data_IF_901589983150
#
_entry.id   IF_901589983150
#
_cell.length_a   1.000
_cell.length_b   1.000
_cell.length_c   1.000
_cell.angle_alpha   90.00
_cell.angle_beta   90.00
_cell.angle_gamma   90.00
#
_symmetry.space_group_name_H-M   'P 1'
#
loop_
_entity.id
_entity.type
_entity.pdbx_description
1 polymer ?
#
# COMPACT_ATOMS: atom_id res chain seq x y z
N UNK A 1 -1.89 19.03 31.99
CA UNK A 1 -1.24 18.16 32.60
C UNK A 1 -0.07 17.82 31.70
N UNK A 2 -0.58 17.01 30.51
CA UNK A 2 0.13 16.53 29.37
C UNK A 2 1.32 17.48 28.91
N UNK A 3 0.88 19.04 28.53
CA UNK A 3 1.23 20.20 27.97
C UNK A 3 2.72 20.42 28.81
N UNK A 4 2.70 20.36 30.14
CA UNK A 4 3.68 20.71 31.10
C UNK A 4 4.66 19.66 31.36
N UNK A 5 4.23 18.46 31.10
CA UNK A 5 4.88 16.50 31.11
C UNK A 5 5.67 16.93 29.84
N UNK A 6 5.41 17.32 28.78
CA UNK A 6 6.38 17.31 27.63
C UNK A 6 7.43 18.58 27.64
N UNK A 7 6.42 19.77 28.25
CA UNK A 7 7.51 21.00 27.88
C UNK A 7 8.70 20.25 29.42
N UNK A 8 8.70 20.18 30.10
CA UNK A 8 10.13 18.85 31.32
C UNK A 8 10.50 18.27 30.37
N UNK A 9 10.19 17.65 29.23
CA UNK A 9 10.94 16.88 28.50
C UNK A 9 12.30 17.41 28.11
N UNK A 10 13.71 16.60 28.24
CA UNK A 10 14.74 16.56 27.86
C UNK A 10 14.88 17.21 26.51
N UNK A 11 14.13 16.34 25.16
CA UNK A 11 13.45 17.11 24.23
C UNK A 11 13.18 18.26 24.03
N UNK A 12 12.60 18.67 25.05
CA UNK A 12 12.01 20.34 24.28
C UNK A 12 12.57 20.90 25.14
N UNK A 13 13.37 20.83 26.12
CA UNK A 13 14.18 21.98 26.85
C UNK A 13 15.53 21.87 26.29
N UNK A 14 16.19 21.42 24.97
CA UNK A 14 17.33 21.26 24.26
C UNK A 14 16.47 21.91 23.30
N UNK A 15 15.21 22.33 22.99
CA UNK A 15 14.87 22.92 21.39
C UNK A 15 15.78 24.39 21.99
N UNK A 16 15.85 25.22 20.61
CA UNK A 16 15.81 26.26 20.16
C UNK A 16 14.58 27.22 20.84
N UNK A 17 14.92 28.62 21.04
CA UNK A 17 13.79 29.71 21.87
C UNK A 17 12.59 29.30 20.96
N UNK A 18 12.84 30.07 19.57
CA UNK A 18 12.29 29.97 18.27
C UNK A 18 11.19 28.69 18.50
N UNK A 19 12.26 27.43 18.74
CA UNK A 19 10.99 26.55 18.54
C UNK A 19 9.78 25.63 19.32
N UNK A 20 10.65 26.61 20.60
CA UNK A 20 9.95 26.34 21.96
C UNK A 20 8.50 27.28 21.78
N UNK A 21 8.82 28.38 21.56
CA UNK A 21 7.91 29.37 21.18
C UNK A 21 6.88 28.76 19.90
N UNK A 22 7.63 28.41 19.10
CA UNK A 22 6.17 27.77 17.87
C UNK A 22 5.73 26.66 18.37
N UNK A 23 6.19 25.99 19.49
CA UNK A 23 5.36 24.69 20.02
C UNK A 23 4.16 24.91 21.08
N UNK A 24 4.71 26.33 21.84
CA UNK A 24 3.25 27.17 22.67
C UNK A 24 2.47 27.37 21.75
N UNK A 25 2.61 28.31 21.26
CA UNK A 25 1.53 28.59 19.84
C UNK A 25 1.07 27.96 19.45
N UNK A 26 1.17 26.50 19.13
CA UNK A 26 0.43 25.58 18.51
C UNK A 26 -0.34 24.72 19.29
N UNK A 27 0.25 24.71 20.92
CA UNK A 27 -0.52 24.39 21.96
C UNK A 27 -1.41 25.15 22.47
N UNK A 28 -1.39 26.16 22.30
CA UNK A 28 -2.51 27.45 22.67
C UNK A 28 -3.42 27.21 21.84
N UNK A 29 -2.82 27.38 20.67
CA UNK A 29 -4.78 27.29 19.73
C UNK A 29 -4.78 25.94 19.45
N UNK A 30 -4.45 24.84 19.88
CA UNK A 30 -5.10 23.31 20.12
C UNK A 30 -5.92 23.57 20.92
N UNK A 31 -5.86 24.41 22.09
CA UNK A 31 -6.27 24.51 23.49
C UNK A 31 -7.68 25.48 23.34
N UNK A 32 -7.40 26.71 22.35
CA UNK A 32 -8.34 27.82 21.97
C UNK A 32 -9.93 26.66 21.43
N UNK A 33 -8.85 25.61 20.12
CA UNK A 33 -9.66 25.33 19.38
C UNK A 33 -10.66 23.95 20.49
N UNK A 34 -10.25 23.65 21.28
CA UNK A 34 -11.20 22.78 22.43
C UNK A 34 -12.16 23.95 23.50
N UNK A 35 -11.61 24.93 23.42
CA UNK A 35 -12.40 25.76 24.39
C UNK A 35 -13.46 26.45 23.40
N UNK A 36 -13.67 26.36 21.85
CA UNK A 36 -14.39 26.64 20.83
C UNK A 36 -15.82 25.55 20.27
N UNK A 37 -15.02 24.34 20.71
CA UNK A 37 -15.97 23.06 20.81
C UNK A 37 -15.66 23.01 19.23
N UNK A 38 -14.66 23.10 18.32
CA UNK A 38 -13.92 23.14 17.11
C UNK A 38 -13.50 21.75 17.37
N UNK A 39 -12.78 21.27 18.40
CA UNK A 39 -12.25 19.84 18.37
C UNK A 39 -12.27 19.11 19.75
N UNK A 40 -11.96 17.89 19.93
CA UNK A 40 -12.22 17.08 21.67
C UNK A 40 -10.91 17.15 22.40
N UNK A 41 -10.88 17.00 23.33
CA UNK A 41 -10.15 17.29 24.31
C UNK A 41 -9.16 15.91 23.89
N UNK A 42 -9.75 15.09 23.67
CA UNK A 42 -8.95 13.91 23.38
C UNK A 42 -7.75 14.01 21.56
N UNK A 43 -8.28 14.79 20.59
CA UNK A 43 -7.63 15.31 19.78
C UNK A 43 -6.47 15.88 20.23
N UNK A 44 -6.68 17.04 20.85
CA UNK A 44 -5.49 17.83 21.53
C UNK A 44 -4.35 17.26 22.13
N UNK A 45 -5.18 16.25 23.03
CA UNK A 45 -4.08 15.31 23.79
C UNK A 45 -3.30 14.48 22.74
N UNK A 46 -3.98 13.54 21.73
CA UNK A 46 -3.06 13.36 20.70
C UNK A 46 -2.18 13.98 20.12
N UNK A 47 -2.46 15.16 19.89
CA UNK A 47 -1.74 16.40 19.12
C UNK A 47 -0.57 16.48 20.19
N UNK A 48 -0.87 16.97 21.44
CA UNK A 48 0.81 16.82 22.19
C UNK A 48 1.46 15.74 22.14
N UNK A 49 0.96 14.39 22.23
CA UNK A 49 1.64 13.27 21.86
C UNK A 49 2.60 12.90 20.88
N UNK A 50 1.50 13.01 19.55
CA UNK A 50 2.50 13.02 18.49
C UNK A 50 2.97 14.32 17.45
N UNK A 51 3.26 15.33 18.22
CA UNK A 51 4.35 16.00 17.89
C UNK A 51 6.01 15.84 18.30
N UNK A 52 5.87 14.82 19.51
CA UNK A 52 7.51 14.22 19.98
C UNK A 52 8.02 14.05 18.32
N UNK A 53 7.82 13.07 17.44
CA UNK A 53 8.19 12.90 16.39
C UNK A 53 9.05 14.17 15.56
N UNK A 54 8.11 15.28 15.68
CA UNK A 54 8.70 16.87 14.90
C UNK A 54 9.50 17.11 15.63
N UNK A 55 9.88 17.31 17.22
CA UNK A 55 10.91 17.75 17.82
C UNK A 55 11.83 18.18 17.01
N UNK A 56 12.31 17.35 16.23
CA UNK A 56 13.82 17.08 15.55
C UNK A 56 13.71 18.00 13.90
N UNK A 57 12.48 18.19 13.64
CA UNK A 57 12.30 18.77 12.02
C UNK A 57 11.48 20.29 12.23
N UNK A 58 12.40 20.87 12.90
CA UNK A 58 11.58 22.47 12.47
C UNK A 58 10.93 22.96 11.77
N UNK A 59 10.85 22.83 10.18
CA UNK A 59 10.45 22.95 9.30
C UNK A 59 8.75 22.98 9.75
N UNK A 60 8.78 21.46 10.30
CA UNK A 60 6.89 21.31 10.27
C UNK A 60 6.64 22.11 11.35
N UNK A 61 7.04 22.18 12.08
CA UNK A 61 6.55 23.36 13.47
C UNK A 61 6.27 25.20 12.89
N UNK A 62 6.99 25.33 11.71
CA UNK A 62 6.83 26.53 11.11
C UNK A 62 5.34 26.14 10.47
N UNK A 63 5.46 25.56 9.08
CA UNK A 63 4.85 24.87 8.81
C UNK A 63 3.49 25.22 9.39
N UNK A 64 3.30 24.17 11.05
CA UNK A 64 1.90 24.37 11.32
C UNK A 64 1.24 25.56 11.77
N UNK A 65 2.83 26.57 11.75
CA UNK A 65 2.35 27.80 12.94
C UNK A 65 1.61 28.80 11.74
N UNK A 66 2.31 28.55 10.64
CA UNK A 66 2.27 29.14 9.20
C UNK A 66 0.62 29.03 8.90
N UNK A 67 0.29 27.84 8.72
CA UNK A 67 -0.78 27.17 8.03
C UNK A 67 -1.51 26.79 9.18
N UNK A 68 -2.36 27.93 9.76
CA UNK A 68 -3.77 27.12 10.52
C UNK A 68 -4.72 26.41 10.33
N UNK A 69 -4.85 26.40 8.96
CA UNK A 69 -6.01 25.62 8.58
C UNK A 69 -5.51 24.11 8.69
N UNK A 70 -3.87 23.95 8.39
CA UNK A 70 -3.03 22.51 8.68
C UNK A 70 -2.95 21.97 10.02
N UNK A 71 -3.10 22.46 11.52
CA UNK A 71 -3.65 22.08 12.02
C UNK A 71 -4.59 21.94 12.31
N UNK A 72 -5.44 22.77 12.04
CA UNK A 72 -6.75 22.31 12.35
C UNK A 72 -7.53 20.85 11.91
N UNK A 73 -7.07 20.72 10.57
CA UNK A 73 -7.04 19.52 10.04
C UNK A 73 -6.48 18.06 10.58
N UNK A 74 -5.42 18.57 11.15
CA UNK A 74 -4.74 17.45 11.86
C UNK A 74 -5.65 17.19 12.68
N UNK A 75 -6.03 17.67 13.84
CA UNK A 75 -6.91 17.87 15.25
C UNK A 75 -8.25 16.97 14.68
N UNK A 76 -9.25 17.32 14.26
CA UNK A 76 -9.70 16.37 13.04
C UNK A 76 -9.35 14.98 12.65
N UNK A 77 -8.25 15.11 12.23
CA UNK A 77 -8.15 13.41 12.26
C UNK A 77 -7.57 13.01 13.46
N UNK A 78 -6.86 13.37 14.38
CA UNK A 78 -6.45 12.69 15.49
C UNK A 78 -7.49 12.46 16.81
N UNK A 79 -8.67 13.24 16.33
CA UNK A 79 -10.44 12.92 16.93
C UNK A 79 -10.37 11.87 16.88
N UNK A 80 -10.59 11.79 15.22
CA UNK A 80 -11.81 10.46 14.68
C UNK A 80 -11.24 9.05 14.92
N UNK A 81 -10.10 8.78 14.76
CA UNK A 81 -9.38 6.87 15.03
C UNK A 81 -7.83 7.01 15.89
N UNK A 82 -7.81 5.15 16.26
CA UNK A 82 -6.74 5.71 16.56
C UNK A 82 -5.34 5.40 15.88
N UNK A 83 -5.73 4.71 14.90
CA UNK A 83 -5.01 3.97 13.12
C UNK A 83 -4.51 5.18 12.56
N UNK A 84 -5.48 6.90 12.54
CA UNK A 84 -4.47 7.78 11.62
C UNK A 84 -3.22 8.28 12.87
N UNK A 85 -3.34 8.18 13.88
CA UNK A 85 -2.85 8.70 15.12
C UNK A 85 -1.45 7.89 14.41
N UNK A 86 -1.50 6.29 14.79
CA UNK A 86 -0.40 5.57 14.70
C UNK A 86 0.15 5.85 13.26
N UNK A 87 -0.75 5.90 12.44
CA UNK A 87 -0.23 6.26 10.95
C UNK A 87 0.60 7.51 10.88
N UNK A 88 0.28 9.08 11.56
CA UNK A 88 1.26 9.78 11.40
C UNK A 88 2.57 9.56 12.36
N UNK A 89 2.04 8.81 13.77
CA UNK A 89 3.54 8.18 14.33
C UNK A 89 4.33 8.07 14.00
N UNK A 90 4.06 7.44 12.36
CA UNK A 90 5.18 6.07 12.15
C UNK A 90 5.61 7.11 10.52
N UNK A 91 4.67 7.82 10.17
CA UNK A 91 4.99 8.90 8.72
C UNK A 91 5.12 10.00 9.26
N UNK A 92 5.60 11.10 9.77
CA UNK A 92 5.25 12.32 10.01
C UNK A 92 5.52 13.19 8.93
N UNK A 93 5.94 12.60 8.16
CA UNK A 93 6.37 13.48 6.69
C UNK A 93 5.20 13.97 6.05
N UNK A 94 4.14 12.93 6.11
CA UNK A 94 2.87 13.08 4.91
C UNK A 94 2.24 14.51 5.46
N UNK A 95 2.01 15.19 6.64
CA UNK A 95 1.94 16.77 7.09
C UNK A 95 1.95 17.77 5.78
N UNK A 96 3.09 17.12 4.99
CA UNK A 96 3.34 18.28 3.97
C UNK A 96 1.82 17.87 2.76
N UNK A 97 1.30 16.78 3.01
CA UNK A 97 0.03 16.80 2.01
C UNK A 97 -1.17 17.54 2.40
N UNK A 98 -1.21 18.11 3.94
CA UNK A 98 -2.32 18.92 4.31
C UNK A 98 -2.00 19.79 3.61
N UNK A 99 -1.29 20.80 3.12
CA UNK A 99 -0.66 22.06 3.19
C UNK A 99 -1.25 22.66 1.81
N UNK A 100 -1.51 21.72 0.35
CA UNK A 100 -2.13 21.62 -0.45
C UNK A 100 -3.23 21.38 -0.63
N UNK A 101 -4.35 22.13 -0.31
CA UNK A 101 -5.63 21.73 -0.49
C UNK A 101 -6.31 21.02 -1.98
N UNK A 102 -5.69 21.40 -3.34
CA UNK A 102 -5.99 20.89 -4.49
C UNK A 102 -5.67 19.71 -4.25
N UNK A 103 -4.34 19.15 -4.25
CA UNK A 103 -4.06 17.39 -3.58
C UNK A 103 -5.30 16.69 -2.76
N UNK A 104 -6.18 17.64 -2.04
CA UNK A 104 -7.22 17.10 -1.45
C UNK A 104 -8.41 16.70 -2.05
N UNK A 105 -8.63 17.36 -3.03
CA UNK A 105 -9.48 17.31 -3.71
C UNK A 105 -9.99 16.74 -4.83
N UNK A 106 -8.96 15.89 -5.09
CA UNK A 106 -8.68 14.90 -6.55
C UNK A 106 -8.43 13.32 -5.87
N UNK A 107 -9.47 12.82 -6.10
CA UNK A 107 -9.04 10.95 -6.29
C UNK A 107 -7.85 10.83 -6.67
N UNK A 108 -7.05 9.80 -6.37
CA UNK A 108 -6.30 9.38 -6.55
C UNK A 108 -5.85 8.87 -8.35
N UNK A 109 -4.85 9.41 -9.19
CA UNK A 109 -4.45 9.26 -10.14
C UNK A 109 -3.46 8.43 -10.56
N UNK A 110 -3.69 6.99 -11.19
CA UNK A 110 -2.87 6.64 -11.66
C UNK A 110 -1.45 6.65 -12.53
N UNK A 111 -2.16 7.46 -13.63
CA UNK A 111 -1.07 7.71 -14.46
C UNK A 111 0.04 9.32 -13.82
N UNK A 112 -0.92 9.81 -13.27
CA UNK A 112 0.09 11.02 -12.83
C UNK A 112 0.72 10.67 -12.08
N UNK A 113 0.43 9.44 -11.15
CA UNK A 113 1.34 9.01 -9.91
C UNK A 113 2.67 8.16 -10.24
N UNK A 114 1.99 7.52 -11.71
CA UNK A 114 2.98 6.77 -12.02
C UNK A 114 4.09 7.40 -12.84
N UNK A 115 3.69 8.73 -13.71
CA UNK A 115 4.99 9.55 -14.41
C UNK A 115 5.14 10.47 -13.38
N UNK A 116 4.95 10.69 -12.21
CA UNK A 116 5.90 11.44 -11.11
C UNK A 116 7.07 10.49 -10.66
N UNK A 117 6.74 9.59 -10.50
CA UNK A 117 7.34 8.51 -9.76
C UNK A 117 8.83 8.33 -11.07
N UNK A 118 8.29 7.91 -12.57
CA UNK A 118 9.34 7.88 -13.53
C UNK A 118 10.05 9.30 -13.18
N UNK A 119 9.55 10.74 -13.35
CA UNK A 119 10.51 11.69 -13.46
C UNK A 119 11.29 11.68 -12.20
N UNK A 120 10.67 11.37 -10.78
CA UNK A 120 11.64 11.36 -9.76
C UNK A 120 12.94 10.45 -9.82
N UNK A 121 12.57 9.24 -10.91
CA UNK A 121 13.87 8.16 -10.73
C UNK A 121 14.75 8.52 -11.65
N UNK A 122 14.35 9.36 -13.27
CA UNK A 122 15.32 10.15 -13.72
C UNK A 122 15.80 11.06 -13.40
N UNK A 123 15.44 12.00 -12.18
CA UNK A 123 16.05 12.90 -11.71
C UNK A 123 17.62 12.15 -10.56
N UNK A 124 17.18 11.26 -10.27
CA UNK A 124 17.87 10.21 -9.50
C UNK A 124 19.08 9.87 -10.02
N UNK A 125 18.79 9.09 -10.74
CA UNK A 125 19.74 8.84 -12.33
C UNK A 125 20.43 10.15 -12.92
N UNK A 126 20.10 10.98 -13.47
CA UNK A 126 20.76 12.30 -13.40
C UNK A 126 21.88 12.48 -12.56
N UNK A 127 21.49 12.56 -11.38
CA UNK A 127 22.34 13.07 -10.10
C UNK A 127 23.50 11.99 -9.80
N UNK A 128 23.32 10.56 -10.63
CA UNK A 128 24.11 9.81 -10.07
C UNK A 128 23.86 9.31 -8.97
N UNK A 129 23.11 9.26 -8.50
CA UNK A 129 22.24 8.56 -7.26
C UNK A 129 21.14 7.91 -7.01
N UNK A 130 20.86 6.78 -8.21
CA UNK A 130 19.93 6.39 -8.21
C UNK A 130 20.44 4.74 -7.81
N UNK A 131 20.94 4.85 -6.46
CA UNK A 131 20.79 3.92 -5.19
C UNK A 131 19.42 3.03 -4.82
N UNK A 132 19.71 1.80 -4.77
CA UNK A 132 18.49 1.13 -4.42
C UNK A 132 17.86 1.51 -3.00
N UNK A 133 18.15 2.19 -2.21
CA UNK A 133 17.78 2.87 -1.30
C UNK A 133 16.88 4.19 -1.18
N UNK A 134 17.61 4.82 -1.96
CA UNK A 134 17.11 6.16 -2.39
C UNK A 134 15.65 5.50 -3.59
N UNK A 135 15.49 4.88 -4.36
CA UNK A 135 14.43 4.47 -4.67
C UNK A 135 12.99 3.68 -4.03
N UNK A 136 14.00 2.89 -3.52
CA UNK A 136 12.91 2.12 -2.01
C UNK A 136 12.34 3.48 -1.08
N UNK A 137 12.96 4.29 -1.09
CA UNK A 137 12.25 5.55 -0.35
C UNK A 137 11.43 6.54 -1.43
N UNK A 138 11.54 6.67 -2.20
CA UNK A 138 11.10 7.27 -3.11
C UNK A 138 9.62 6.90 -3.03
N UNK A 139 9.81 5.57 -3.55
CA UNK A 139 8.41 4.64 -4.03
C UNK A 139 7.50 4.87 -2.26
N UNK A 140 8.31 4.39 -0.98
CA UNK A 140 7.69 4.53 0.08
C UNK A 140 6.60 5.54 0.61
N UNK A 141 7.62 6.95 0.17
CA UNK A 141 7.05 8.69 0.27
C UNK A 141 5.57 8.81 -0.24
N UNK A 142 6.21 8.22 -1.38
CA UNK A 142 4.98 8.51 -2.45
C UNK A 142 3.23 7.87 -2.26
N UNK A 143 3.42 6.61 -1.85
CA UNK A 143 2.84 4.77 -1.53
C UNK A 143 1.99 5.92 -0.15
N UNK A 144 3.15 6.50 0.91
CA UNK A 144 2.43 7.07 2.20
C UNK A 144 1.89 8.17 2.36
N UNK A 145 1.80 9.14 0.95
CA UNK A 145 1.61 10.21 0.65
C UNK A 145 -0.01 9.78 0.35
N UNK A 146 -0.14 9.42 -0.28
CA UNK A 146 -1.60 9.15 -1.29
C UNK A 146 -2.51 8.55 -0.28
N UNK A 147 -1.74 7.11 0.79
CA UNK A 147 -2.44 6.66 1.53
C UNK A 147 -2.99 8.00 2.47
N UNK A 148 -2.20 8.94 2.87
CA UNK A 148 -2.82 10.03 3.54
C UNK A 148 -3.87 10.63 3.28
N UNK A 149 -3.45 10.80 2.16
CA UNK A 149 -4.57 11.86 1.05
C UNK A 149 -5.70 11.64 0.98
N UNK A 150 -5.87 9.89 0.77
CA UNK A 150 -7.21 9.16 0.88
C UNK A 150 -7.52 9.34 1.98
N UNK A 151 -6.65 8.74 3.04
CA UNK A 151 -7.59 9.35 4.48
C UNK A 151 -8.09 10.83 4.92
N UNK A 152 -7.40 11.81 4.53
CA UNK A 152 -8.10 12.89 4.69
C UNK A 152 -8.96 13.23 3.75
N UNK A 153 -9.49 12.40 2.57
CA UNK A 153 -10.99 12.59 2.07
C UNK A 153 -11.82 11.96 2.63
N UNK A 154 -11.47 10.19 3.24
CA UNK A 154 -12.56 9.44 3.79
C UNK A 154 -12.99 10.07 5.14
N UNK A 155 -12.01 10.80 5.86
CA UNK A 155 -12.01 11.66 7.05
C UNK A 155 -13.25 12.75 6.89
N UNK A 156 -13.04 13.44 6.12
CA UNK A 156 -13.86 15.05 5.37
C UNK A 156 -15.11 14.19 5.22
N UNK A 157 -15.14 13.22 4.87
CA UNK A 157 -16.42 12.89 4.15
C UNK A 157 -16.78 13.33 2.48
N UNK A 158 -15.54 13.20 1.73
CA UNK A 158 -15.27 13.71 0.46
C UNK A 158 -15.13 12.25 -0.28
N UNK A 159 -14.90 11.20 0.09
CA UNK A 159 -15.25 9.95 -0.50
C UNK A 159 -16.20 8.86 0.11
N UNK A 160 -16.35 7.65 -0.48
CA UNK A 160 -17.59 6.50 -0.16
C UNK A 160 -16.37 5.85 0.47
N UNK A 161 -16.67 4.49 1.27
CA UNK A 161 -15.96 3.99 1.45
C UNK A 161 -15.80 2.74 0.56
N UNK A 162 -16.29 2.58 -0.62
CA UNK A 162 -16.03 2.24 -1.61
C UNK A 162 -14.97 2.79 -2.57
N UNK A 163 -15.18 4.21 -2.70
CA UNK A 163 -14.18 4.50 -3.47
C UNK A 163 -12.93 4.84 -2.34
N UNK A 164 -12.41 5.00 -1.46
CA UNK A 164 -11.57 4.38 -0.41
C UNK A 164 -10.58 3.49 -1.16
N UNK A 165 -11.74 1.94 -0.96
CA UNK A 165 -11.28 0.39 -1.31
C UNK A 165 -10.79 1.07 -3.13
N UNK A 166 -11.56 1.75 -3.90
CA UNK A 166 -11.22 1.71 -5.53
C UNK A 166 -9.83 2.18 -4.99
N UNK A 167 -9.20 3.11 -4.65
CA UNK A 167 -7.76 4.52 -4.72
C UNK A 167 -6.85 3.75 -3.74
N UNK A 168 -7.16 2.67 -2.84
CA UNK A 168 -6.32 1.86 -2.11
C UNK A 168 -5.83 0.92 -3.27
N UNK A 169 -6.89 0.01 -3.77
CA UNK A 169 -6.76 -0.80 -4.45
C UNK A 169 -5.90 -0.35 -6.20
N UNK A 170 -6.17 0.64 -6.53
CA UNK A 170 -5.40 1.22 -7.62
C UNK A 170 -3.81 1.71 -7.43
N UNK A 171 -3.59 2.39 -5.96
CA UNK A 171 -2.37 2.55 -5.07
C UNK A 171 -1.49 1.26 -5.64
N UNK A 172 -2.34 0.88 -5.36
CA UNK A 172 -1.51 -1.10 -5.09
C UNK A 172 -0.75 -1.36 -6.07
N UNK A 173 -2.08 -1.23 -7.05
CA UNK A 173 -1.64 -1.54 -8.61
C UNK A 173 -0.51 -1.00 -9.30
N UNK A 174 -0.71 0.46 -8.96
CA UNK A 174 0.21 1.86 -9.44
C UNK A 174 1.98 1.29 -8.79
N UNK A 175 2.05 0.91 -7.68
CA UNK A 175 2.81 0.85 -6.83
C UNK A 175 3.90 -0.45 -7.04
N UNK A 176 3.02 -1.95 -7.53
CA UNK A 176 3.51 -3.24 -7.73
C UNK A 176 3.85 -3.14 -9.34
N UNK A 177 3.63 -1.76 -10.10
CA UNK A 177 3.89 -1.65 -11.55
C UNK A 177 5.59 -1.09 -11.12
N UNK A 178 5.31 0.21 -10.79
CA UNK A 178 6.44 0.91 -10.70
C UNK A 178 7.57 -0.06 -10.02
N UNK A 179 7.19 -0.93 -9.05
CA UNK A 179 8.27 -1.36 -8.47
C UNK A 179 8.69 -2.51 -9.31
N UNK A 180 8.11 -3.59 -9.70
CA UNK A 180 8.24 -4.22 -10.87
C UNK A 180 9.30 -3.86 -12.40
N UNK A 181 9.21 -2.30 -12.56
CA UNK A 181 10.29 -1.72 -13.59
C UNK A 181 11.47 -1.37 -12.99
N UNK A 182 11.55 -0.88 -11.71
CA UNK A 182 12.49 -0.11 -10.77
C UNK A 182 13.26 -1.74 -10.84
N UNK A 183 12.72 -2.91 -9.59
CA UNK A 183 13.83 -3.68 -9.92
C UNK A 183 14.11 -4.44 -10.69
N UNK A 184 13.54 -4.97 -11.74
CA UNK A 184 13.88 -5.50 -13.23
C UNK A 184 15.21 -4.68 -13.87
N UNK A 185 15.07 -3.50 -13.66
CA UNK A 185 15.71 -2.76 -14.47
C UNK A 185 17.55 -2.53 -13.47
N UNK A 186 17.10 -3.44 -11.96
CA UNK A 186 18.39 -3.08 -11.21
C UNK A 186 18.80 -4.83 -10.84
N UNK A 187 18.59 -6.15 -11.52
CA UNK A 187 18.37 -7.45 -11.55
C UNK A 187 19.23 -7.89 -12.51
N UNK A 188 20.32 -7.95 -11.93
CA UNK A 188 21.76 -8.34 -12.69
C UNK A 188 21.70 -9.72 -13.13
N UNK A 189 20.30 -10.52 -13.31
CA UNK A 189 20.26 -12.00 -14.10
C UNK A 189 19.06 -11.48 -14.89
N UNK A 190 18.97 -10.03 -15.11
CA UNK A 190 17.97 -9.67 -16.63
C UNK A 190 18.22 -9.96 -17.80
N UNK A 191 17.84 -11.06 -18.38
CA UNK A 191 18.30 -11.22 -19.89
C UNK A 191 17.56 -10.23 -21.17
N UNK A 192 16.49 -9.59 -20.76
CA UNK A 192 15.47 -8.39 -21.19
C UNK A 192 15.21 -7.53 -21.28
N UNK A 193 14.71 -6.26 -21.87
CA UNK A 193 14.67 -4.75 -21.16
C UNK A 193 13.69 -5.12 -20.42
N UNK A 194 12.58 -5.85 -20.25
CA UNK A 194 11.15 -6.00 -19.74
C UNK A 194 11.03 -7.45 -19.35
N UNK A 195 10.26 -6.95 -18.49
CA UNK A 195 10.10 -8.35 -17.28
C UNK A 195 8.90 -9.11 -18.12
N UNK A 196 8.65 -10.22 -18.69
CA UNK A 196 7.38 -10.86 -19.00
C UNK A 196 6.63 -11.41 -17.92
N UNK A 197 6.63 -10.83 -16.91
CA UNK A 197 5.88 -10.87 -15.66
C UNK A 197 4.25 -10.61 -15.59
N UNK A 198 3.24 -11.45 -15.10
CA UNK A 198 2.41 -10.76 -14.46
C UNK A 198 1.87 -11.07 -13.18
N UNK A 199 1.51 -10.19 -12.25
CA UNK A 199 0.98 -10.15 -10.61
C UNK A 199 -0.32 -10.35 -11.10
N UNK A 200 -0.64 -11.17 -10.64
CA UNK A 200 -2.47 -11.64 -10.51
C UNK A 200 -3.02 -11.44 -9.23
N UNK A 201 -3.37 -10.08 -8.25
CA UNK A 201 -4.53 -9.82 -7.51
C UNK A 201 -5.48 -10.71 -7.15
N UNK A 202 -5.17 -11.43 -6.19
CA UNK A 202 -6.61 -12.20 -5.42
C UNK A 202 -6.62 -11.77 -4.05
N UNK A 203 -7.85 -12.20 -2.95
CA UNK A 203 -8.23 -11.72 -2.16
C UNK A 203 -8.97 -10.23 -2.11
N UNK A 204 -8.72 -9.42 -0.95
CA UNK A 204 -8.98 -8.03 -1.11
C UNK A 204 -8.83 -6.97 -2.15
N UNK A 205 -7.62 -7.56 -2.76
CA UNK A 205 -6.91 -6.33 -4.00
C UNK A 205 -7.10 -6.53 -5.18
N UNK A 206 -7.64 -8.46 -5.56
CA UNK A 206 -8.36 -8.76 -6.25
C UNK A 206 -10.19 -8.12 -6.81
N UNK A 207 -10.63 -8.32 -5.79
CA UNK A 207 -12.10 -7.57 -5.39
C UNK A 207 -12.34 -6.30 -5.59
N UNK A 208 -10.60 -5.65 -5.08
CA UNK A 208 -11.05 -3.62 -5.22
C UNK A 208 -11.02 -3.56 -3.75
N UNK A 209 -11.36 -4.33 -2.89
CA UNK A 209 -11.67 -4.14 -1.31
C UNK A 209 -10.90 -4.31 -0.32
N UNK A 210 -9.68 -3.29 -0.97
CA UNK A 210 -8.23 -3.11 0.06
C UNK A 210 -8.32 -1.83 1.02
N UNK A 211 -8.09 -2.02 2.36
CA UNK A 211 -8.27 -0.94 3.16
C UNK A 211 -6.86 -0.90 3.79
N UNK A 212 -6.79 0.27 4.73
CA UNK A 212 -5.68 1.15 4.70
C UNK A 212 -4.26 -0.07 5.35
N UNK A 213 -4.67 -1.15 5.85
CA UNK A 213 -3.41 -1.89 6.26
C UNK A 213 -3.48 -3.52 5.76
N UNK A 214 -4.13 -3.23 4.46
CA UNK A 214 -4.82 -4.35 3.81
C UNK A 214 -3.06 -5.34 2.85
N UNK A 215 -3.11 -6.96 3.53
CA UNK A 215 -1.79 -7.32 3.14
C UNK A 215 -2.24 -7.29 1.16
N UNK A 216 -1.54 -8.01 0.43
CA UNK A 216 -1.11 -8.14 -0.58
C UNK A 216 -1.41 -9.61 -0.79
N UNK A 217 -2.66 -10.26 -1.18
CA UNK A 217 -2.99 -11.60 -2.38
C UNK A 217 -2.35 -11.61 -3.42
N UNK A 218 -1.52 -11.85 -4.21
CA UNK A 218 -0.76 -12.16 -5.02
C UNK A 218 -0.27 -12.99 -5.43
N UNK A 219 -0.80 -13.56 -6.63
CA UNK A 219 0.35 -14.87 -7.89
C UNK A 219 1.00 -14.42 -8.63
N UNK A 220 2.47 -14.40 -8.95
CA UNK A 220 2.97 -14.39 -9.90
C UNK A 220 3.17 -15.18 -11.38
N UNK A 221 3.07 -15.08 -12.23
CA UNK A 221 2.76 -15.57 -13.12
C UNK A 221 3.58 -14.71 -14.01
N UNK A 222 4.94 -16.02 -15.28
CA UNK A 222 5.37 -15.51 -16.09
C UNK A 222 5.03 -16.19 -17.53
N UNK A 223 6.07 -15.66 -18.78
CA UNK A 223 5.69 -16.27 -20.07
C UNK A 223 6.98 -15.54 -21.41
N UNK A 224 7.79 -16.82 -20.87
CA UNK A 224 9.13 -16.52 -21.20
C UNK A 224 9.77 -17.82 -21.70
N UNK A 225 10.15 -17.78 -23.50
CA UNK A 225 10.48 -18.90 -23.87
C UNK A 225 12.31 -19.05 -23.36
N UNK A 226 12.59 -18.14 -22.36
CA UNK A 226 14.45 -18.52 -21.68
C UNK A 226 14.07 -19.59 -21.46
N UNK A 227 15.28 -20.36 -21.39
CA UNK A 227 15.76 -21.75 -20.69
C UNK A 227 15.52 -21.88 -19.28
N UNK A 228 15.98 -20.37 -18.91
CA UNK A 228 16.93 -20.54 -17.65
C UNK A 228 15.49 -19.14 -16.99
N UNK A 229 14.37 -18.87 -17.58
CA UNK A 229 13.30 -18.02 -17.58
C UNK A 229 12.65 -18.48 -15.52
N UNK A 230 12.40 -19.82 -15.63
CA UNK A 230 12.06 -20.51 -14.44
C UNK A 230 13.08 -20.24 -13.29
N UNK A 231 14.26 -19.86 -13.48
CA UNK A 231 15.23 -19.43 -12.29
C UNK A 231 15.31 -17.70 -12.21
N UNK A 232 15.54 -17.20 -13.24
CA UNK A 232 15.30 -15.36 -13.67
C UNK A 232 14.21 -15.07 -12.92
N UNK A 233 13.18 -15.44 -13.28
CA UNK A 233 12.01 -14.99 -12.62
C UNK A 233 11.47 -15.69 -11.26
N UNK A 234 11.84 -16.34 -10.84
CA UNK A 234 11.98 -17.33 -9.43
C UNK A 234 12.65 -16.14 -8.65
N UNK A 235 14.55 -15.54 -8.89
CA UNK A 235 15.19 -14.97 -8.40
C UNK A 235 14.56 -13.74 -7.72
N UNK A 236 14.20 -12.94 -9.59
CA UNK A 236 13.70 -11.51 -9.75
C UNK A 236 12.12 -11.53 -8.60
N UNK A 237 11.14 -12.49 -8.60
CA UNK A 237 10.25 -12.43 -7.48
C UNK A 237 10.75 -12.13 -6.50
N UNK A 238 11.19 -13.01 -6.00
CA UNK A 238 12.28 -13.06 -4.52
C UNK A 238 12.50 -11.69 -3.83
N UNK A 239 13.07 -11.10 -5.19
CA UNK A 239 13.87 -9.56 -5.09
C UNK A 239 13.03 -8.78 -5.03
N UNK A 240 11.79 -8.80 -5.88
CA UNK A 240 10.67 -7.72 -5.63
C UNK A 240 9.85 -7.94 -4.61
N UNK A 241 9.69 -9.16 -4.12
CA UNK A 241 8.80 -9.64 -2.59
C UNK A 241 9.66 -8.67 -1.56
N UNK A 242 11.16 -8.96 -1.42
CA UNK A 242 11.86 -8.09 -0.37
C UNK A 242 11.87 -6.76 -0.72
N UNK A 243 11.84 -6.04 -1.80
CA UNK A 243 11.62 -4.59 -2.56
C UNK A 243 10.18 -4.08 -1.62
N UNK A 244 8.75 -4.80 -2.07
CA UNK A 244 7.84 -4.47 -1.35
C UNK A 244 7.88 -4.64 -0.03
N UNK A 245 8.69 -5.85 1.10
CA UNK A 245 8.50 -5.66 2.56
C UNK A 245 9.39 -4.99 3.03
N UNK A 246 10.43 -4.57 2.55
CA UNK A 246 11.54 -4.33 3.09
C UNK A 246 11.70 -3.13 4.57
N UNK A 247 11.59 -2.82 5.38
CA UNK A 247 11.14 -1.68 6.47
C UNK A 247 12.38 -0.57 6.13
N UNK A 248 12.22 0.68 5.61
CA UNK A 248 12.94 1.56 5.65
C UNK A 248 13.29 2.58 6.47
N UNK A 249 13.70 3.88 6.55
CA UNK A 249 13.17 5.35 7.59
C UNK A 249 11.96 6.00 7.07
N UNK A 250 11.83 5.08 5.34
CA UNK A 250 10.58 6.04 5.21
C UNK A 250 9.04 5.09 5.00
N UNK A 251 9.67 3.61 5.73
CA UNK A 251 8.27 2.94 6.47
C UNK A 251 8.27 1.14 5.07
N UNK A 252 7.25 1.07 5.66
CA UNK A 252 7.22 -0.18 4.88
C UNK A 252 5.72 -0.29 3.59
N UNK A 253 5.85 -0.90 2.54
CA UNK A 253 4.60 -0.73 1.75
C UNK A 253 3.48 -1.52 2.03
N UNK A 254 3.97 -2.70 1.77
CA UNK A 254 2.97 -3.75 2.10
C UNK A 254 3.56 -4.80 2.59
N UNK A 255 2.69 -6.03 3.17
CA UNK A 255 2.35 -7.88 3.72
C UNK A 255 2.08 -7.92 2.12
N UNK A 256 2.95 -9.29 1.90
CA UNK A 256 2.69 -10.18 0.59
C UNK A 256 2.17 -11.16 1.21
N UNK A 257 1.03 -11.79 0.54
CA UNK A 257 0.81 -13.12 0.63
C UNK A 257 0.99 -13.60 -0.61
N UNK A 258 1.17 -14.80 -0.76
CA UNK A 258 1.51 -15.39 -1.79
C UNK A 258 1.01 -17.13 -1.52
N UNK A 259 0.18 -17.71 -0.51
CA UNK A 259 -0.45 -18.66 -0.48
C UNK A 259 -1.14 -19.24 -1.55
N UNK A 260 -2.18 -18.23 -2.22
CA UNK A 260 -3.25 -18.83 -3.31
C UNK A 260 -2.37 -19.14 -4.65
N UNK A 261 -1.35 -18.86 -4.55
CA UNK A 261 -0.19 -19.63 -5.66
C UNK A 261 -0.59 -21.32 -5.84
N UNK A 262 -0.44 -21.80 -7.46
CA UNK A 262 -0.42 -23.20 -7.61
C UNK A 262 0.07 -24.19 -6.43
N UNK A 263 -0.33 -25.05 -5.55
CA UNK A 263 0.27 -25.41 -4.74
C UNK A 263 0.52 -25.20 -3.39
N UNK A 264 -0.07 -23.56 -3.40
CA UNK A 264 0.18 -23.06 -2.24
C UNK A 264 1.78 -22.87 -1.41
N UNK A 265 2.08 -23.16 0.04
CA UNK A 265 3.19 -23.19 0.20
C UNK A 265 4.27 -24.13 -0.20
N UNK A 266 3.70 -25.21 -1.04
CA UNK A 266 4.97 -26.41 -1.30
C UNK A 266 5.04 -25.91 -3.09
N UNK A 267 4.46 -25.05 -3.99
CA UNK A 267 4.26 -24.87 -5.20
C UNK A 267 5.15 -23.95 -5.38
N UNK A 268 5.94 -23.76 -6.33
CA UNK A 268 7.30 -22.81 -7.06
C UNK A 268 6.72 -21.08 -6.88
N UNK A 269 7.15 -20.18 -6.52
CA UNK A 269 6.81 -18.60 -5.99
C UNK A 269 6.11 -18.23 -7.59
N UNK A 270 6.59 -18.42 -8.37
CA UNK A 270 6.49 -17.69 -9.82
C UNK A 270 6.39 -18.85 -10.47
N UNK A 271 5.28 -19.46 -11.17
CA UNK A 271 4.73 -20.36 -12.51
C UNK A 271 4.68 -19.74 -13.89
N UNK A 272 4.88 -20.68 -14.37
CA UNK A 272 4.78 -19.80 -16.37
C UNK A 272 3.30 -20.14 -16.15
N UNK A 273 2.77 -18.82 -17.36
CA UNK A 273 1.60 -19.11 -17.47
C UNK A 273 0.49 -20.37 -18.18
N UNK A 274 1.62 -21.15 -18.70
CA UNK A 274 1.31 -22.51 -19.52
C UNK A 274 1.05 -23.47 -17.89
N UNK A 275 1.60 -23.55 -16.90
CA UNK A 275 1.58 -24.36 -15.94
C UNK A 275 0.23 -23.65 -15.10
N UNK A 276 0.07 -22.35 -15.25
CA UNK A 276 -1.03 -21.86 -14.42
C UNK A 276 -2.66 -21.91 -14.98
N UNK A 277 -2.49 -22.20 -16.29
CA UNK A 277 -3.94 -22.41 -16.90
C UNK A 277 -3.49 -24.31 -16.57
N UNK A 278 -2.80 -24.95 -16.96
CA UNK A 278 -2.86 -26.32 -16.87
C UNK A 278 -3.66 -26.46 -15.28
N UNK A 279 -2.73 -26.02 -14.45
CA UNK A 279 -3.08 -26.68 -12.87
C UNK A 279 -4.54 -26.21 -12.89
N UNK A 280 -5.25 -25.09 -13.00
CA UNK A 280 -6.33 -24.23 -12.97
C UNK A 280 -7.06 -24.82 -13.70
N UNK A 281 -7.10 -25.27 -14.69
CA UNK A 281 -8.03 -25.82 -15.95
C UNK A 281 -8.32 -27.77 -16.16
N UNK A 282 -7.12 -27.75 -15.20
CA UNK A 282 -6.68 -29.52 -15.40
C UNK A 282 -7.81 -30.11 -14.49
N UNK A 283 -7.51 -31.73 -14.77
CA UNK A 283 -8.07 -32.66 -13.89
C UNK A 283 -7.38 -34.20 -13.77
N UNK A 284 -7.99 -34.31 -12.49
CA UNK A 284 -7.26 -35.46 -11.77
C UNK A 284 -6.26 -35.25 -10.13
N UNK A 285 -4.84 -35.10 -9.89
CA UNK A 285 -4.89 -35.51 -8.70
C UNK A 285 -3.28 -33.86 -8.24
N UNK A 286 -3.20 -33.53 -9.59
CA UNK A 286 -2.52 -31.95 -9.49
C UNK A 286 -3.31 -30.92 -10.24
N UNK A 287 -4.56 -30.29 -9.75
CA UNK A 287 -5.26 -29.66 -9.77
C UNK A 287 -6.16 -28.98 -9.29
N UNK A 288 -6.41 -27.50 -9.30
CA UNK A 288 -7.19 -26.53 -8.35
C UNK A 288 -8.49 -27.26 -7.39
N UNK A 289 -8.03 -27.50 -6.45
CA UNK A 289 -9.52 -27.68 -5.14
C UNK A 289 -10.93 -26.41 -5.83
N UNK A 290 -11.82 -26.44 -5.43
CA UNK A 290 -13.10 -25.65 -5.72
C UNK A 290 -13.10 -24.43 -4.68
N UNK A 291 -11.78 -24.50 -3.77
CA UNK A 291 -11.63 -23.67 -2.69
C UNK A 291 -10.82 -22.43 -3.63
N UNK A 292 -9.68 -23.28 -4.07
CA UNK A 292 -8.79 -22.14 -5.21
C UNK A 292 -10.00 -21.71 -6.22
N UNK A 293 -10.53 -22.18 -6.97
CA UNK A 293 -11.53 -21.74 -7.70
C UNK A 293 -12.79 -20.87 -7.43
N UNK A 294 -12.89 -20.66 -5.96
CA UNK A 294 -13.73 -19.63 -5.36
C UNK A 294 -12.49 -18.75 -5.02
N UNK A 295 -11.66 -18.37 -4.90
CA UNK A 295 -10.71 -17.91 -4.84
C UNK A 295 -10.34 -16.80 -5.77
N UNK A 296 -10.57 -17.80 -7.47
CA UNK A 296 -10.25 -17.28 -8.55
C UNK A 296 -11.36 -16.32 -8.70
N UNK A 297 -12.26 -16.25 -8.55
CA UNK A 297 -13.77 -15.21 -8.60
C UNK A 297 -13.12 -13.92 -8.46
N UNK A 298 -12.33 -13.58 -7.52
CA UNK A 298 -12.09 -12.24 -7.02
C UNK A 298 -10.25 -11.80 -7.62
N UNK A 299 -9.85 -13.13 -8.33
CA UNK A 299 -8.87 -12.62 -9.12
C UNK A 299 -8.36 -11.54 -10.65
N UNK A 300 -7.74 -10.72 -10.66
CA UNK A 300 -7.52 -9.84 -11.72
C UNK A 300 -6.38 -9.99 -11.83
N UNK A 301 -5.86 -9.59 -13.32
CA UNK A 301 -4.45 -9.08 -13.48
C UNK A 301 -4.40 -7.09 -12.52
N UNK A 302 -3.16 -6.95 -12.16
CA UNK A 302 -3.23 -5.87 -11.25
C UNK A 302 -1.68 -5.08 -11.77
N UNK A 303 -1.25 -5.61 -12.14
CA UNK A 303 0.55 -5.25 -12.94
C UNK A 303 1.22 -6.18 -13.28
N UNK A 304 2.51 -5.65 -14.18
CA UNK A 304 3.30 -6.39 -15.17
C UNK A 304 3.19 -6.10 -16.69
N UNK A 305 3.45 -6.81 -17.51
CA UNK A 305 3.45 -6.66 -18.89
C UNK A 305 1.74 -7.05 -19.19
N UNK A 306 1.35 -5.72 -19.54
CA UNK A 306 -0.09 -5.45 -20.18
C UNK A 306 -0.59 -6.91 -21.60
N UNK A 307 0.66 -6.94 -22.41
CA UNK A 307 0.54 -8.43 -22.98
C UNK A 307 0.11 -9.77 -22.62
N UNK A 308 0.22 -9.39 -21.27
CA UNK A 308 -0.33 -11.06 -20.71
C UNK A 308 -2.00 -10.71 -19.64
N UNK A 309 -2.48 -9.34 -19.66
CA UNK A 309 -3.38 -9.51 -18.89
C UNK A 309 -4.71 -10.43 -19.62
N UNK A 310 -4.76 -9.94 -21.13
CA UNK A 310 -6.12 -10.92 -21.52
C UNK A 310 -5.84 -12.45 -21.67
N UNK A 311 -4.40 -13.15 -21.83
CA UNK A 311 -4.52 -14.32 -21.33
C UNK A 311 -4.40 -14.72 -20.13
N UNK A 312 -4.53 -14.56 -19.39
CA UNK A 312 -4.46 -14.35 -17.32
C UNK A 312 -6.33 -14.19 -16.92
N UNK A 313 -7.03 -13.47 -18.00
CA UNK A 313 -8.32 -13.34 -18.04
C UNK A 313 -8.73 -14.19 -18.80
N UNK A 314 -8.34 -14.82 -19.71
CA UNK A 314 -9.27 -16.08 -20.23
C UNK A 314 -8.89 -17.11 -19.90
N UNK A 315 -8.12 -17.50 -18.78
CA UNK A 315 -7.62 -18.76 -18.11
C UNK A 315 -8.77 -18.42 -17.11
N UNK A 316 -9.21 -17.34 -16.29
CA UNK A 316 -9.82 -17.02 -15.12
C UNK A 316 -11.15 -17.34 -15.82
N UNK A 317 -11.75 -16.91 -16.98
CA UNK A 317 -13.43 -16.77 -17.59
C UNK A 317 -13.13 -18.65 -17.70
N UNK A 318 -12.34 -19.23 -18.15
CA UNK A 318 -12.14 -20.70 -18.48
C UNK A 318 -12.90 -21.14 -17.10
N UNK A 319 -12.13 -20.99 -16.10
CA UNK A 319 -12.76 -21.55 -15.00
C UNK A 319 -13.49 -21.52 -14.51
N UNK A 320 -13.94 -20.08 -14.65
CA UNK A 320 -15.63 -19.82 -13.95
C UNK A 320 -16.78 -20.17 -14.97
N UNK A 321 -16.01 -20.36 -16.46
CA UNK A 321 -17.28 -21.02 -17.16
C UNK A 321 -17.41 -22.56 -17.05
N UNK A 322 -16.75 -22.96 -16.85
CA UNK A 322 -16.52 -24.51 -16.28
C UNK A 322 -17.80 -25.56 -15.91
N UNK A 323 -18.24 -26.03 -16.59
CA UNK A 323 -19.24 -26.97 -16.28
C UNK A 323 -19.00 -28.02 -14.93
N UNK A 324 -19.84 -27.39 -13.92
CA UNK A 324 -19.81 -28.09 -12.74
C UNK A 324 -21.60 -28.64 -12.03
N UNK A 325 -21.39 -29.66 -11.59
CA UNK A 325 -22.49 -30.39 -10.66
C UNK A 325 -22.71 -28.85 -9.89
N UNK A 326 -24.44 -28.85 -9.63
CA UNK A 326 -24.99 -27.57 -9.08
C UNK A 326 -24.47 -28.00 -7.12
N UNK A 327 -25.36 -29.63 -7.04
CA UNK A 327 -25.50 -29.97 -6.19
C UNK A 327 -24.51 -30.40 -5.54
N UNK A 328 -23.34 -30.49 -6.23
CA UNK A 328 -21.85 -30.94 -5.82
C UNK A 328 -21.18 -29.58 -4.97
N UNK A 329 -21.23 -28.93 -6.03
CA UNK A 329 -20.42 -27.49 -5.78
C UNK A 329 -21.27 -26.96 -4.53
N UNK A 330 -22.34 -26.85 -4.20
CA UNK A 330 -23.33 -26.22 -3.09
C UNK A 330 -22.72 -26.90 -1.74
N UNK A 331 -22.69 -28.32 -2.03
CA UNK A 331 -22.36 -28.77 -0.95
C UNK A 331 -20.77 -28.69 -0.23
N UNK A 332 -19.72 -28.48 -1.68
CA UNK A 332 -18.69 -28.45 -1.14
C UNK A 332 -17.99 -26.75 -0.74
N UNK A 333 -18.61 -25.97 -1.15
CA UNK A 333 -18.68 -24.60 -0.57
C UNK A 333 -19.56 -24.61 0.42
N UNK A 334 -20.18 -24.86 0.97
CA UNK A 334 -20.90 -24.94 2.42
C UNK A 334 -19.64 -25.52 3.20
N UNK A 335 -19.61 -26.77 3.29
CA UNK A 335 -18.39 -27.53 3.83
C UNK A 335 -17.15 -26.49 4.64
N UNK A 336 -16.99 -26.39 3.12
CA UNK A 336 -15.82 -25.37 3.11
C UNK A 336 -15.89 -23.89 3.97
N UNK A 337 -16.99 -23.48 3.83
CA UNK A 337 -17.40 -22.53 4.81
C UNK A 337 -17.83 -22.50 6.09
N UNK A 338 -18.39 -23.78 6.17
CA UNK A 338 -18.63 -24.55 8.06
C UNK A 338 -16.72 -24.31 8.42
N UNK A 339 -16.11 -25.01 7.85
CA UNK A 339 -14.94 -25.28 8.44
C UNK A 339 -14.17 -23.76 8.95
N UNK A 340 -14.27 -22.93 7.84
CA UNK A 340 -13.49 -21.74 7.98
C UNK A 340 -14.15 -20.51 9.57
N UNK A 341 -15.13 -21.42 9.28
CA UNK A 341 -16.69 -20.33 10.55
C UNK A 341 -15.87 -21.39 11.96
N UNK A 342 -15.84 -22.84 11.91
CA UNK A 342 -15.27 -22.85 13.40
C UNK A 342 -13.96 -22.84 13.87
N UNK A 343 -12.89 -22.53 13.19
CA UNK A 343 -12.01 -22.27 13.23
C UNK A 343 -11.35 -20.74 13.81
N UNK A 344 -12.36 -19.66 13.78
CA UNK A 344 -12.39 -18.23 14.42
C UNK A 344 -12.79 -18.31 15.71
#
# INVERSE_FOLDING_TARGET
AAVRSLADSPRVQGLREDSRQRLARLFQRAAQAVAADECSLDAALRFVDWVGPLLRRESYLALLVERPAVQQRLLRLLGLARWPMRYLMQHPGVIDELADPLLLSARFDREAFIADLREREQGWQRSGQADEEALLDTLRRAHHAEVFRTLVRDVEGQITVEQVADDLSLLADAVLQVAIGWAWARFGKAHRPDPRLAVIAYGKLGGKELGYGGDLDVVFVFDDDDENAAEIYAGFVRRLITWLTLRTAAGELFDIDTALRPNGNSGLLVTSLAHFEAYQTGRGSNTAWTWEHQAITRARFCAGDAGLAGRCEAVRRQVLTAPRDAEALRREVQAMRDKVSAAR
#
